data_IF_449692404239
#
_entry.id   IF_449692404239
#
_cell.length_a   1.000
_cell.length_b   1.000
_cell.length_c   1.000
_cell.angle_alpha   90.00
_cell.angle_beta   90.00
_cell.angle_gamma   90.00
#
_symmetry.space_group_name_H-M   'P 1'
#
loop_
_entity.id
_entity.type
_entity.pdbx_description
1 polymer ?
#
# COMPACT_ATOMS: atom_id res chain seq x y z
N UNK A 1 17.42 -1.23 28.66
CA UNK A 1 16.89 -1.42 27.40
C UNK A 1 17.44 -1.57 26.37
N UNK A 2 17.37 -2.73 25.32
CA UNK A 2 17.81 -2.69 24.10
C UNK A 2 17.64 -1.67 22.90
N UNK A 3 18.66 -1.30 22.66
CA UNK A 3 18.61 -0.28 21.53
C UNK A 3 18.35 -0.50 20.05
N UNK A 4 17.05 -0.39 19.65
CA UNK A 4 16.31 -0.73 18.49
C UNK A 4 17.81 -0.29 17.36
N UNK A 5 18.71 -1.34 16.11
CA UNK A 5 19.45 -0.41 14.99
C UNK A 5 18.68 -0.16 14.31
N UNK A 6 18.45 0.99 14.07
CA UNK A 6 17.09 0.89 12.58
C UNK A 6 18.15 1.62 11.16
N UNK A 7 18.55 1.17 10.11
CA UNK A 7 18.98 1.55 8.79
C UNK A 7 17.97 1.26 7.70
N UNK A 8 18.21 2.38 6.75
CA UNK A 8 17.46 2.54 5.53
C UNK A 8 18.50 3.15 4.39
N UNK A 9 18.65 2.27 3.25
CA UNK A 9 19.52 1.81 2.43
C UNK A 9 18.92 2.13 0.77
N UNK A 10 19.43 3.07 -0.18
CA UNK A 10 18.62 3.10 -1.30
C UNK A 10 19.79 2.79 -2.22
N UNK A 11 19.66 1.47 -3.39
CA UNK A 11 20.43 0.99 -4.26
C UNK A 11 19.69 0.65 -5.48
N UNK A 12 20.40 0.22 -6.54
CA UNK A 12 19.78 0.40 -8.14
C UNK A 12 20.12 -1.71 -7.81
N UNK A 13 19.50 -2.24 -8.97
CA UNK A 13 19.59 -3.60 -9.33
C UNK A 13 20.31 -3.41 -10.63
N UNK A 14 21.87 -3.44 -10.87
CA UNK A 14 22.20 -3.27 -12.11
C UNK A 14 22.27 -4.51 -12.63
N UNK A 15 22.36 -5.98 -12.55
CA UNK A 15 22.19 -7.17 -12.85
C UNK A 15 20.91 -7.67 -13.74
N UNK A 16 19.88 -6.71 -13.50
CA UNK A 16 18.79 -6.62 -14.34
C UNK A 16 17.81 -5.43 -14.66
N UNK A 17 18.56 -5.37 -16.00
CA UNK A 17 17.52 -3.66 -16.28
C UNK A 17 16.23 -3.98 -16.84
N UNK A 18 16.10 -2.59 -16.91
CA UNK A 18 14.41 -2.51 -17.70
C UNK A 18 14.82 -2.34 -19.13
N UNK A 19 13.59 -2.65 -19.98
CA UNK A 19 13.39 -2.34 -21.40
C UNK A 19 14.10 -1.43 -22.16
N UNK A 20 14.21 -0.47 -21.11
CA UNK A 20 14.57 1.05 -21.63
C UNK A 20 16.12 1.15 -20.99
N UNK A 21 16.68 0.16 -20.35
CA UNK A 21 17.98 0.37 -20.16
C UNK A 21 18.33 0.86 -18.91
N UNK A 22 17.48 1.34 -17.83
CA UNK A 22 17.28 1.46 -16.82
C UNK A 22 17.65 0.32 -15.58
N UNK A 23 17.77 1.27 -14.85
CA UNK A 23 18.08 -0.02 -13.44
C UNK A 23 16.84 0.21 -12.53
N UNK A 24 16.71 -1.07 -11.96
CA UNK A 24 15.25 -0.42 -10.62
C UNK A 24 15.74 0.06 -9.92
N UNK A 25 15.46 0.96 -9.18
CA UNK A 25 15.88 1.71 -7.78
C UNK A 25 15.03 0.93 -6.51
N UNK A 26 15.88 0.31 -5.33
CA UNK A 26 15.46 -0.47 -4.20
C UNK A 26 15.88 0.13 -3.00
N UNK A 27 14.36 0.16 -1.90
CA UNK A 27 14.79 0.15 -0.69
C UNK A 27 15.34 -1.01 0.05
N UNK A 28 16.09 -0.80 1.18
CA UNK A 28 16.59 -1.89 2.38
C UNK A 28 16.49 -1.57 3.42
N UNK A 29 15.74 -1.98 4.29
CA UNK A 29 15.09 -1.34 5.67
C UNK A 29 16.04 -2.69 6.49
N UNK A 30 16.56 -2.15 7.27
CA UNK A 30 17.19 -2.94 8.12
C UNK A 30 16.83 -2.79 9.58
N UNK A 31 16.27 -3.50 10.43
CA UNK A 31 16.20 -3.65 11.89
C UNK A 31 16.83 -4.85 12.49
N UNK A 32 17.80 -4.54 13.91
CA UNK A 32 18.48 -5.45 14.55
C UNK A 32 18.81 -6.81 13.47
N UNK A 33 19.58 -5.93 12.74
CA UNK A 33 20.26 -7.11 11.82
C UNK A 33 19.59 -7.38 10.38
N UNK A 34 18.21 -7.91 11.14
CA UNK A 34 16.68 -8.07 9.81
C UNK A 34 17.24 -7.62 8.36
N UNK A 35 16.94 -7.61 7.43
CA UNK A 35 16.98 -7.15 6.73
C UNK A 35 15.43 -7.44 5.44
N UNK A 36 14.74 -6.03 5.01
CA UNK A 36 13.73 -6.35 4.26
C UNK A 36 13.95 -5.57 2.37
N UNK A 37 13.97 -6.12 1.42
CA UNK A 37 14.52 -5.27 0.37
C UNK A 37 12.98 -5.19 -0.52
N UNK A 38 12.51 -3.84 -0.77
CA UNK A 38 11.41 -3.69 -1.61
C UNK A 38 11.96 -2.85 -3.03
N UNK A 39 11.30 -3.07 -4.24
CA UNK A 39 11.39 -2.09 -5.03
C UNK A 39 10.13 -0.71 -5.09
N UNK A 40 10.36 0.17 -5.11
CA UNK A 40 9.72 1.51 -4.81
C UNK A 40 9.11 1.96 -6.04
N UNK A 41 9.67 1.29 -7.75
CA UNK A 41 8.41 1.78 -8.89
C UNK A 41 9.01 3.28 -9.46
N UNK A 42 10.48 3.06 -8.55
CA UNK A 42 11.35 4.23 -9.58
C UNK A 42 12.38 3.73 -10.20
N UNK A 43 13.00 4.33 -11.22
CA UNK A 43 13.90 3.89 -12.07
C UNK A 43 15.06 5.00 -12.63
N UNK A 44 16.21 4.26 -12.96
CA UNK A 44 17.14 5.56 -13.33
C UNK A 44 18.24 5.04 -14.01
N UNK A 45 19.10 5.15 -14.83
CA UNK A 45 20.07 5.11 -15.57
C UNK A 45 21.47 4.68 -14.69
N UNK A 46 22.04 3.64 -14.76
CA UNK A 46 23.16 3.14 -14.09
C UNK A 46 24.27 4.23 -13.77
N UNK A 47 24.25 5.36 -14.63
CA UNK A 47 25.48 5.94 -14.89
C UNK A 47 24.94 7.11 -14.05
N UNK A 48 24.13 7.51 -14.03
CA UNK A 48 23.49 8.71 -13.16
C UNK A 48 22.79 8.11 -11.69
N UNK A 49 23.62 7.04 -11.20
CA UNK A 49 23.68 6.72 -9.80
C UNK A 49 24.69 7.04 -9.14
N UNK A 50 24.69 7.40 -7.85
CA UNK A 50 25.56 7.80 -6.83
C UNK A 50 25.45 6.89 -5.75
N UNK A 51 26.45 5.43 -5.95
CA UNK A 51 26.01 4.49 -4.90
C UNK A 51 26.53 5.16 -3.52
N UNK A 52 27.37 5.72 -3.42
CA UNK A 52 27.98 6.23 -1.77
C UNK A 52 27.27 7.21 -1.57
N UNK A 53 26.50 8.26 -2.16
CA UNK A 53 25.48 9.14 -1.75
C UNK A 53 23.72 8.57 -1.42
N UNK A 54 24.07 7.07 -2.58
CA UNK A 54 22.67 7.04 -2.67
C UNK A 54 21.46 7.42 -2.69
N UNK A 55 21.86 8.32 -4.19
CA UNK A 55 20.98 9.29 -4.59
C UNK A 55 21.49 9.29 -6.45
N UNK A 56 20.71 10.01 -7.14
CA UNK A 56 21.22 10.00 -8.59
C UNK A 56 21.81 11.58 -8.78
N UNK A 57 22.99 11.32 -9.83
CA UNK A 57 23.44 12.31 -10.09
C UNK A 57 22.83 13.23 -10.96
N UNK A 58 23.04 14.66 -11.36
CA UNK A 58 22.83 15.31 -12.11
C UNK A 58 21.62 16.21 -12.01
N UNK A 59 21.10 17.37 -12.70
CA UNK A 59 19.93 18.36 -12.24
C UNK A 59 18.95 17.77 -13.22
N UNK A 60 18.59 16.91 -13.98
CA UNK A 60 17.37 15.98 -14.72
C UNK A 60 16.31 16.61 -13.85
N UNK A 61 15.14 17.22 -14.15
CA UNK A 61 13.86 16.82 -13.57
C UNK A 61 13.46 15.26 -12.84
N UNK A 62 13.90 14.62 -13.53
CA UNK A 62 13.85 12.83 -12.93
C UNK A 62 14.83 12.81 -11.95
N UNK A 63 16.24 13.56 -11.91
CA UNK A 63 16.92 13.17 -10.63
C UNK A 63 16.42 13.79 -9.46
N UNK A 64 16.08 14.79 -9.90
CA UNK A 64 15.99 15.20 -8.82
C UNK A 64 14.25 15.25 -7.76
N UNK A 65 13.34 14.93 -8.86
CA UNK A 65 12.22 13.81 -8.38
C UNK A 65 12.79 12.86 -7.84
N UNK A 66 13.32 12.41 -8.24
CA UNK A 66 14.23 10.76 -7.13
C UNK A 66 14.29 10.76 -5.98
N UNK A 67 15.35 11.87 -6.19
CA UNK A 67 16.42 12.57 -4.90
C UNK A 67 15.07 12.88 -3.73
N UNK A 68 14.12 13.94 -4.39
CA UNK A 68 13.57 14.35 -3.36
C UNK A 68 12.40 13.21 -2.78
N UNK A 69 11.94 12.08 -3.47
CA UNK A 69 11.50 10.75 -2.96
C UNK A 69 11.78 9.98 -2.37
N UNK A 70 13.67 9.78 -2.66
CA UNK A 70 14.33 9.16 -1.31
C UNK A 70 14.44 9.95 -0.25
N UNK A 71 14.39 11.00 -0.16
CA UNK A 71 14.64 11.58 1.42
C UNK A 71 13.29 11.63 1.87
N UNK A 72 11.96 11.90 1.29
CA UNK A 72 10.76 11.87 2.17
C UNK A 72 10.71 10.53 2.38
N UNK A 73 11.27 9.35 1.71
CA UNK A 73 11.07 7.82 1.94
C UNK A 73 12.13 7.79 3.08
N UNK A 74 13.01 8.48 3.47
CA UNK A 74 13.63 8.78 4.89
C UNK A 74 13.28 8.61 6.20
N UNK A 75 12.00 9.96 5.73
CA UNK A 75 11.71 11.19 6.70
C UNK A 75 10.77 10.33 7.44
N UNK A 76 9.38 9.89 6.34
CA UNK A 76 8.55 8.58 6.26
C UNK A 76 9.00 7.41 7.21
N UNK A 77 9.77 6.61 6.74
CA UNK A 77 9.95 5.85 7.50
C UNK A 77 10.78 5.90 9.06
N UNK A 78 11.66 6.85 9.20
CA UNK A 78 11.91 7.06 10.46
C UNK A 78 10.90 7.54 11.45
N UNK A 79 9.65 8.63 11.27
CA UNK A 79 8.60 9.01 11.56
C UNK A 79 8.51 7.45 12.18
N UNK A 80 7.69 6.72 11.36
CA UNK A 80 7.33 5.79 11.51
C UNK A 80 7.94 4.62 12.56
N UNK A 81 9.33 4.49 12.80
CA UNK A 81 10.46 3.99 13.39
C UNK A 81 9.60 4.58 15.30
N UNK A 82 10.15 5.94 14.99
CA UNK A 82 10.19 6.82 16.34
C UNK A 82 8.90 6.11 17.27
N UNK A 83 7.39 6.39 15.95
CA UNK A 83 6.21 5.98 16.95
C UNK A 83 6.12 4.50 17.43
N UNK A 84 6.58 3.59 16.91
CA UNK A 84 6.79 2.30 17.27
C UNK A 84 7.57 2.07 18.23
N UNK A 85 8.82 2.91 17.97
CA UNK A 85 9.31 3.03 19.87
C UNK A 85 8.64 3.34 20.66
N UNK A 86 8.04 4.60 20.58
CA UNK A 86 7.06 5.04 21.65
C UNK A 86 6.09 4.37 22.26
N UNK A 87 5.70 2.98 21.29
CA UNK A 87 4.59 2.06 21.88
C UNK A 87 4.59 1.19 22.22
N UNK A 88 6.37 0.59 22.52
CA UNK A 88 6.79 0.18 23.15
C UNK A 88 6.53 -1.69 22.33
N UNK A 89 6.36 -1.37 20.79
CA UNK A 89 6.00 -2.39 20.37
C UNK A 89 6.96 -3.18 19.70
N UNK A 90 7.01 -4.38 19.19
CA UNK A 90 8.36 -5.29 18.77
C UNK A 90 8.21 -5.01 17.17
N UNK A 91 9.44 -3.63 17.26
CA UNK A 91 9.87 -3.33 16.01
C UNK A 91 10.68 -4.37 14.70
N UNK A 92 9.83 -4.55 13.54
CA UNK A 92 10.82 -5.57 12.60
C UNK A 92 10.92 -4.76 11.21
N UNK A 93 11.31 -5.04 10.03
CA UNK A 93 11.95 -4.02 9.29
C UNK A 93 10.73 -4.54 8.21
N UNK A 94 10.09 -5.77 8.16
CA UNK A 94 8.53 -6.14 7.46
C UNK A 94 7.54 -5.20 7.95
N UNK A 95 7.47 -5.15 9.33
CA UNK A 95 5.81 -3.94 10.13
C UNK A 95 6.48 -2.76 8.82
N UNK A 96 7.26 -2.12 9.13
CA UNK A 96 8.02 -1.01 8.98
C UNK A 96 7.77 -1.33 7.21
N UNK A 97 8.34 -1.58 6.63
CA UNK A 97 7.35 -1.45 5.41
C UNK A 97 6.39 -1.61 4.81
N UNK A 98 5.22 -2.64 5.75
CA UNK A 98 4.01 -3.02 5.22
C UNK A 98 2.91 -1.56 5.90
N UNK A 99 3.98 -0.76 6.76
CA UNK A 99 3.26 0.69 7.35
C UNK A 99 3.85 1.52 6.11
N UNK A 100 4.60 1.92 5.32
CA UNK A 100 5.22 2.74 4.64
C UNK A 100 4.44 2.39 3.40
N UNK A 101 4.26 0.94 3.02
CA UNK A 101 3.15 0.91 2.09
C UNK A 101 1.69 1.19 2.06
N UNK A 102 1.39 0.92 3.32
CA UNK A 102 0.30 1.12 3.31
C UNK A 102 -0.89 2.25 3.97
N UNK A 103 0.55 3.19 4.10
CA UNK A 103 -0.15 4.77 4.54
C UNK A 103 -0.32 5.37 2.94
N UNK A 104 0.09 4.88 2.50
CA UNK A 104 -0.21 5.31 0.50
C UNK A 104 -1.69 4.93 0.12
N UNK A 105 -2.05 3.61 0.83
CA UNK A 105 -3.35 2.99 0.72
C UNK A 105 -4.59 4.02 1.45
N UNK A 106 -4.95 5.07 0.94
CA UNK A 106 -6.21 5.38 1.29
C UNK A 106 -7.10 4.22 1.63
N UNK A 107 -7.33 4.38 2.81
CA UNK A 107 -8.44 3.16 3.39
C UNK A 107 -9.13 2.72 2.25
N UNK A 108 -8.74 1.70 1.37
CA UNK A 108 -9.90 1.01 0.51
C UNK A 108 -11.24 0.91 1.90
N UNK A 109 -12.02 1.36 1.55
CA UNK A 109 -13.47 1.70 2.56
C UNK A 109 -13.39 0.53 1.86
N UNK A 110 -13.86 -1.28 2.83
CA UNK A 110 -14.02 -2.10 2.61
C UNK A 110 -15.24 -2.26 1.92
N UNK A 111 -15.52 -1.85 0.78
CA UNK A 111 -17.13 -1.73 0.43
C UNK A 111 -17.33 -3.67 0.48
N UNK A 112 -18.04 -3.26 1.59
CA UNK A 112 -18.67 -5.05 1.84
C UNK A 112 -20.20 -4.69 0.71
N UNK A 113 -19.97 -5.78 0.31
CA UNK A 113 -21.30 -5.78 -1.06
C UNK A 113 -22.73 -5.46 -0.25
N UNK A 114 -22.98 -5.79 1.02
CA UNK A 114 -24.01 -5.00 2.03
C UNK A 114 -23.87 -3.18 1.55
N UNK A 115 -22.74 -3.40 1.77
CA UNK A 115 -22.66 -1.83 2.02
C UNK A 115 -23.29 -1.13 0.68
N UNK A 116 -22.50 -1.49 -0.28
CA UNK A 116 -23.07 -1.05 -1.48
C UNK A 116 -24.34 -1.36 -2.32
N UNK A 117 -24.64 -2.35 -2.01
CA UNK A 117 -26.32 -2.30 -1.80
C UNK A 117 -26.96 -0.87 -1.30
N UNK A 118 -26.54 -1.02 0.11
CA UNK A 118 -27.35 0.06 0.45
C UNK A 118 -27.04 1.64 0.11
N UNK A 119 -26.12 1.46 -0.49
CA UNK A 119 -25.91 3.07 -0.68
C UNK A 119 -26.78 3.17 -2.33
N UNK A 120 -26.71 2.25 -3.22
CA UNK A 120 -27.15 2.09 -4.06
C UNK A 120 -28.93 1.83 -4.05
N UNK A 121 -29.45 1.35 -3.24
CA UNK A 121 -30.87 1.30 -3.22
C UNK A 121 -31.09 3.05 -2.12
N UNK A 122 -29.99 3.50 -2.01
CA UNK A 122 -30.38 5.06 -1.09
C UNK A 122 -30.59 5.73 -2.47
N UNK A 123 -29.97 5.82 -3.34
CA UNK A 123 -29.39 6.66 -4.70
C UNK A 123 -30.46 6.01 -5.31
N UNK A 124 -31.17 5.11 -5.85
CA UNK A 124 -32.67 4.80 -6.42
C UNK A 124 -33.91 5.47 -5.48
N UNK A 125 -33.68 5.36 -4.43
CA UNK A 125 -35.04 6.03 -3.84
C UNK A 125 -34.85 7.35 -3.61
N UNK A 126 -33.78 7.95 -4.04
CA UNK A 126 -33.60 9.75 -4.07
C UNK A 126 -34.05 9.84 -5.10
N UNK A 127 -34.25 9.05 -6.37
CA UNK A 127 -34.57 9.15 -7.68
C UNK A 127 -36.00 8.66 -8.02
N UNK A 128 -37.17 8.09 -7.13
CA UNK A 128 -38.42 7.56 -7.12
C UNK A 128 -39.40 8.70 -7.53
N UNK A 129 -40.16 8.67 -8.82
CA UNK A 129 -40.87 9.80 -9.54
C UNK A 129 -40.49 10.34 -10.29
N UNK A 130 -39.11 10.25 -10.22
CA UNK A 130 -38.43 10.38 -11.84
C UNK A 130 -37.75 9.85 -12.65
N UNK A 131 -37.21 8.67 -11.92
CA UNK A 131 -36.11 7.69 -13.19
C UNK A 131 -36.99 6.40 -12.80
N UNK A 132 -36.85 6.07 -11.23
CA UNK A 132 -37.38 4.57 -10.58
C UNK A 132 -39.37 5.14 -10.18
N UNK A 133 -39.32 4.00 -10.32
CA UNK A 133 -41.17 3.61 -9.60
C UNK A 133 -40.46 2.94 -8.27
N UNK A 134 -41.30 3.33 -7.64
CA UNK A 134 -41.60 3.03 -6.34
C UNK A 134 -41.55 1.13 -5.34
N UNK A 135 -42.47 0.28 -6.60
CA UNK A 135 -41.82 -1.00 -6.97
C UNK A 135 -40.84 -1.68 -6.62
N UNK A 136 -40.02 -0.75 -7.82
CA UNK A 136 -38.38 -1.37 -8.38
C UNK A 136 -38.11 -1.60 -7.24
N UNK A 137 -37.74 -0.17 -6.54
CA UNK A 137 -37.19 0.12 -4.84
C UNK A 137 -37.41 -0.52 -3.95
N UNK A 138 -38.62 -1.42 -3.84
CA UNK A 138 -39.01 -2.07 -2.95
C UNK A 138 -38.33 -3.61 -3.21
N UNK A 139 -38.38 -4.35 -4.46
CA UNK A 139 -37.60 -4.96 -4.70
C UNK A 139 -36.14 -5.08 -4.88
N UNK A 140 -35.51 -3.96 -4.93
CA UNK A 140 -34.22 -3.78 -4.45
C UNK A 140 -33.86 -3.99 -3.00
N UNK A 141 -35.14 -3.16 -1.97
CA UNK A 141 -34.73 -3.95 -0.85
C UNK A 141 -35.02 -5.24 -0.40
N UNK A 142 -35.97 -6.08 -1.16
CA UNK A 142 -35.78 -7.21 -1.33
C UNK A 142 -34.78 -8.00 -1.14
N UNK A 143 -33.91 -7.35 -2.53
CA UNK A 143 -32.43 -7.89 -2.70
C UNK A 143 -31.53 -8.18 -1.44
N UNK A 144 -31.71 -7.59 -0.75
CA UNK A 144 -30.15 -7.08 0.60
C UNK A 144 -30.60 -8.16 1.34
N UNK A 145 -31.96 -8.70 1.47
CA UNK A 145 -32.08 -9.86 2.45
C UNK A 145 -31.11 -11.51 2.18
N UNK A 146 -31.29 -11.60 1.39
CA UNK A 146 -30.41 -12.86 0.41
C UNK A 146 -29.05 -13.19 0.60
N UNK A 147 -28.30 -11.85 0.52
CA UNK A 147 -26.91 -11.80 0.36
C UNK A 147 -26.49 -12.37 2.38
N UNK A 148 -27.35 -11.43 2.87
CA UNK A 148 -27.43 -11.85 4.42
C UNK A 148 -27.52 -12.79 4.89
N UNK A 149 -28.15 -14.01 4.28
CA UNK A 149 -28.81 -15.48 4.46
C UNK A 149 -27.55 -16.19 4.23
N UNK A 150 -26.84 -16.33 3.34
CA UNK A 150 -25.65 -16.14 2.31
C UNK A 150 -24.55 -16.13 3.09
N UNK A 151 -24.10 -15.42 3.91
CA UNK A 151 -22.81 -14.74 4.78
C UNK A 151 -23.43 -15.83 6.21
N UNK A 152 -24.21 -16.45 5.95
CA UNK A 152 -24.47 -17.22 7.70
C UNK A 152 -24.15 -18.50 7.67
N UNK A 153 -24.36 -18.91 5.93
CA UNK A 153 -24.00 -20.50 5.60
C UNK A 153 -21.95 -20.41 5.13
N UNK A 154 -21.43 -20.33 6.41
CA UNK A 154 -20.10 -21.46 6.03
C UNK A 154 -20.03 -22.42 5.15
N UNK A 155 -19.15 -21.80 3.76
CA UNK A 155 -18.94 -22.87 2.81
C UNK A 155 -18.02 -23.76 3.62
N UNK A 156 -18.66 -25.11 2.87
CA UNK A 156 -17.79 -26.22 3.71
C UNK A 156 -16.30 -26.14 3.05
N UNK A 157 -15.45 -25.93 4.14
CA UNK A 157 -13.83 -25.68 3.63
C UNK A 157 -13.71 -27.38 3.55
N UNK A 158 -13.57 -27.84 1.97
CA UNK A 158 -12.80 -29.06 1.37
C UNK A 158 -11.62 -29.14 1.94
N UNK A 159 -11.43 -29.68 3.27
CA UNK A 159 -10.54 -30.16 3.34
C UNK A 159 -10.10 -31.66 2.65
N UNK A 160 -9.16 -31.59 1.72
CA UNK A 160 -9.10 -31.94 0.94
C UNK A 160 -7.45 -32.82 1.70
N UNK A 161 -7.84 -34.02 2.09
CA UNK A 161 -6.89 -34.78 3.12
C UNK A 161 -5.51 -35.39 1.64
#
# INVERSE_FOLDING_TARGET
MKRNSFNVLFFIKKAKLLKNGEASVCMRITVNGVRVETNIRKSIEPSLWNQAKECAKGKSRKSCDLNAYIENARIKLHQIFCEQEKQNQPITARLLQEKFFGQDKEPEEVRTLIGTIREHNNQCRALVGKDYALITVRRYESCKRYPVSYTHLTLPTNSLV
#
